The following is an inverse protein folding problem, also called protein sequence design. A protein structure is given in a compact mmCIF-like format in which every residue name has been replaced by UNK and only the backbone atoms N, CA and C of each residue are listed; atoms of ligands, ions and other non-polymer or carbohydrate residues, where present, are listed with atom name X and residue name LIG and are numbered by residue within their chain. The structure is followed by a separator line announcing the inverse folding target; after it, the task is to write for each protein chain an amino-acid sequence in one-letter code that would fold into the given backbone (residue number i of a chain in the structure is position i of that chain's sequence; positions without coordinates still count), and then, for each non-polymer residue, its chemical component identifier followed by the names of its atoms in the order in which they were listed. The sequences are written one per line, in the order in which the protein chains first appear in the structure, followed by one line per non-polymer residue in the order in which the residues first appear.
data_IF_003620473283
#
_entry.id   IF_003620473283
#
_cell.length_a   1.000
_cell.length_b   1.000
_cell.length_c   1.000
_cell.angle_alpha   90.00
_cell.angle_beta   90.00
_cell.angle_gamma   90.00
#
_symmetry.space_group_name_H-M   'P 1'
#
loop_
_entity.id
_entity.type
_entity.pdbx_description
1 polymer ?
#
# COMPACT_ATOMS: atom_id res chain seq x y z
N UNK A 1 -65.97 54.83 -33.57
CA UNK A 1 -65.85 53.77 -34.95
C UNK A 1 -64.51 53.05 -34.57
N UNK A 2 -65.01 51.95 -33.68
CA UNK A 2 -64.77 50.64 -34.60
C UNK A 2 -63.70 50.09 -34.92
N UNK A 3 -63.18 49.13 -33.85
CA UNK A 3 -62.67 47.68 -34.70
C UNK A 3 -61.57 48.06 -35.46
N UNK A 4 -60.54 47.27 -34.91
CA UNK A 4 -59.66 45.99 -34.97
C UNK A 4 -59.09 45.26 -33.92
N UNK A 5 -58.94 44.13 -34.13
CA UNK A 5 -58.29 43.17 -33.66
C UNK A 5 -57.04 42.87 -34.40
N UNK A 6 -56.00 42.19 -34.07
CA UNK A 6 -54.88 40.96 -34.57
C UNK A 6 -54.46 40.57 -33.72
N UNK A 7 -54.61 39.55 -33.22
CA UNK A 7 -53.70 38.00 -32.35
C UNK A 7 -52.56 37.71 -33.70
N UNK A 8 -51.20 37.69 -33.03
CA UNK A 8 -50.65 36.49 -33.96
C UNK A 8 -49.38 36.54 -33.27
N UNK A 9 -48.11 35.97 -32.69
CA UNK A 9 -47.16 35.62 -33.02
C UNK A 9 -46.36 34.32 -32.02
N UNK A 10 -46.82 33.35 -32.07
CA UNK A 10 -46.21 32.05 -31.32
C UNK A 10 -44.62 32.20 -31.90
N UNK A 11 -43.61 31.78 -30.80
CA UNK A 11 -42.25 31.37 -31.05
C UNK A 11 -41.45 30.65 -29.83
N UNK A 12 -42.62 29.22 -29.16
CA UNK A 12 -41.79 28.34 -28.41
C UNK A 12 -40.00 27.98 -29.15
N UNK A 13 -39.11 28.37 -28.28
CA UNK A 13 -37.60 28.11 -28.85
C UNK A 13 -37.39 27.35 -27.41
N UNK A 14 -37.25 26.25 -27.47
CA UNK A 14 -36.97 25.05 -26.51
C UNK A 14 -35.45 25.38 -26.12
N UNK A 15 -34.80 25.88 -24.91
CA UNK A 15 -33.45 25.76 -24.77
C UNK A 15 -33.61 24.21 -23.95
N UNK A 16 -33.61 23.20 -24.71
CA UNK A 16 -33.28 22.22 -23.97
C UNK A 16 -31.40 22.47 -23.43
N UNK A 17 -31.19 22.87 -22.19
CA UNK A 17 -29.85 22.95 -21.75
C UNK A 17 -29.38 21.82 -21.49
N UNK A 18 -28.83 20.72 -22.68
CA UNK A 18 -28.19 19.30 -22.36
C UNK A 18 -26.98 19.94 -20.83
N UNK A 19 -27.48 19.52 -19.74
CA UNK A 19 -26.96 19.10 -18.95
C UNK A 19 -25.96 17.91 -19.11
N UNK A 20 -24.30 18.19 -19.46
CA UNK A 20 -23.95 16.64 -19.97
C UNK A 20 -23.36 16.62 -18.59
N UNK A 21 -24.10 15.69 -18.09
CA UNK A 21 -23.77 15.29 -16.97
C UNK A 21 -22.50 14.61 -16.68
N UNK A 22 -21.61 14.94 -17.08
CA UNK A 22 -20.43 14.63 -16.49
C UNK A 22 -20.16 13.46 -15.27
N UNK A 23 -20.27 12.63 -15.27
CA UNK A 23 -20.60 11.73 -14.56
C UNK A 23 -19.10 12.07 -13.41
N UNK A 24 -19.04 12.58 -11.95
CA UNK A 24 -18.22 12.64 -11.40
C UNK A 24 -17.68 11.31 -11.14
N UNK A 25 -17.09 10.25 -11.65
CA UNK A 25 -16.70 8.91 -11.63
C UNK A 25 -15.64 9.37 -9.93
N UNK A 26 -16.68 9.10 -9.43
CA UNK A 26 -15.64 8.59 -8.08
C UNK A 26 -14.39 7.90 -8.18
N UNK A 27 -13.64 9.02 -8.29
CA UNK A 27 -12.00 7.92 -8.24
C UNK A 27 -12.16 6.97 -7.36
N UNK A 28 -11.84 6.42 -7.02
CA UNK A 28 -11.88 4.56 -6.39
C UNK A 28 -10.17 5.37 -5.68
N UNK A 29 -9.88 6.11 -4.30
CA UNK A 29 -8.52 6.12 -4.10
C UNK A 29 -8.27 5.02 -3.99
N UNK A 30 -6.98 4.21 -4.73
CA UNK A 30 -6.12 2.87 -4.34
C UNK A 30 -6.15 2.72 -2.93
N UNK A 31 -6.93 1.97 -2.22
CA UNK A 31 -6.51 1.61 -1.09
C UNK A 31 -5.00 1.49 -0.60
N UNK A 32 -4.61 2.28 0.78
CA UNK A 32 -3.72 2.42 0.87
C UNK A 32 -2.74 1.33 1.10
N UNK A 33 -2.03 0.74 0.59
CA UNK A 33 -0.95 -0.44 1.08
C UNK A 33 -0.75 -0.65 2.31
N UNK A 34 -0.58 -1.91 2.83
CA UNK A 34 -0.07 -2.29 4.63
C UNK A 34 1.04 -3.35 4.25
N UNK A 35 1.50 -3.47 5.29
CA UNK A 35 2.59 -4.28 5.71
C UNK A 35 2.19 -4.91 7.12
N UNK A 36 2.45 -6.21 7.26
CA UNK A 36 2.83 -7.29 8.39
C UNK A 36 3.64 -7.74 9.00
N UNK A 37 4.19 -7.83 9.49
CA UNK A 37 5.33 -9.03 10.18
C UNK A 37 5.22 -9.52 10.74
N UNK A 38 5.72 -10.91 11.13
CA UNK A 38 5.41 -11.88 11.88
C UNK A 38 6.97 -12.88 11.84
N UNK A 39 6.98 -13.00 13.19
CA UNK A 39 8.24 -13.64 13.49
C UNK A 39 7.95 -15.40 14.59
N UNK A 40 8.43 -16.20 14.06
CA UNK A 40 7.61 -17.05 14.52
C UNK A 40 9.17 -17.76 15.20
N UNK A 41 9.54 -19.00 16.04
CA UNK A 41 10.39 -19.99 16.06
C UNK A 41 10.55 -21.09 15.23
N UNK A 42 10.99 -21.39 14.48
CA UNK A 42 11.40 -22.25 13.35
C UNK A 42 12.56 -23.32 13.21
N UNK A 43 13.04 -24.23 14.68
CA UNK A 43 13.90 -25.06 14.65
C UNK A 43 14.84 -23.79 15.74
N UNK A 44 16.36 -24.13 15.05
CA UNK A 44 16.88 -23.23 15.35
C UNK A 44 17.37 -22.10 15.08
N UNK A 45 16.28 -21.61 14.15
CA UNK A 45 16.47 -20.77 13.89
C UNK A 45 14.91 -19.58 13.87
N UNK A 46 14.51 -18.17 13.40
CA UNK A 46 13.46 -17.80 13.22
C UNK A 46 12.98 -17.70 11.66
N UNK A 47 11.89 -18.67 11.83
CA UNK A 47 10.96 -17.51 10.46
C UNK A 47 10.21 -16.31 10.52
N UNK A 48 10.66 -15.19 9.59
CA UNK A 48 10.35 -14.13 9.75
C UNK A 48 9.44 -13.95 8.13
N UNK A 49 8.31 -13.81 7.94
CA UNK A 49 7.25 -13.21 7.16
C UNK A 49 6.89 -12.03 7.34
N UNK A 50 6.95 -11.23 6.07
CA UNK A 50 5.83 -10.34 5.62
C UNK A 50 5.17 -10.30 4.69
N UNK A 51 3.83 -10.05 5.34
CA UNK A 51 2.75 -9.91 4.33
C UNK A 51 2.21 -8.59 4.49
N UNK A 52 1.17 -8.66 3.27
CA UNK A 52 0.37 -7.61 3.02
C UNK A 52 -0.11 -7.00 1.93
N UNK A 53 -1.18 -6.18 1.55
CA UNK A 53 -1.46 -5.90 0.38
C UNK A 53 -0.53 -4.19 -0.26
N UNK A 54 -0.45 -4.44 -1.64
CA UNK A 54 -0.05 -3.29 -2.27
C UNK A 54 -0.83 -2.54 -2.36
N UNK A 55 -0.37 -1.32 -2.57
CA UNK A 55 -1.12 0.42 -2.35
C UNK A 55 -1.85 0.08 -4.02
N UNK A 56 -1.25 -1.13 -5.18
CA UNK A 56 -2.66 -1.00 -5.96
C UNK A 56 -2.37 -2.50 -6.16
N UNK A 57 -3.99 -2.82 -6.90
CA UNK A 57 -4.29 -4.32 -7.36
C UNK A 57 -3.56 -4.53 -8.22
N UNK A 58 -2.36 -5.01 -8.28
CA UNK A 58 -1.33 -4.87 -9.85
C UNK A 58 0.15 -5.69 -9.31
N UNK A 59 -0.01 -6.74 -10.13
CA UNK A 59 1.39 -7.71 -9.53
C UNK A 59 2.69 -6.70 -9.97
N UNK A 60 3.03 -7.00 -8.85
CA UNK A 60 4.72 -6.46 -9.15
C UNK A 60 5.78 -7.37 -7.83
N UNK A 61 7.12 -6.19 -8.38
CA UNK A 61 8.38 -6.99 -7.35
C UNK A 61 9.04 -5.97 -6.45
N UNK A 62 8.50 -6.82 -5.08
CA UNK A 62 8.68 -6.42 -3.81
C UNK A 62 9.92 -7.22 -2.99
N UNK A 63 10.75 -6.41 -2.16
CA UNK A 63 11.94 -6.69 -1.49
C UNK A 63 11.67 -6.24 -0.08
N UNK A 64 11.87 -6.77 1.02
CA UNK A 64 11.59 -5.85 2.15
C UNK A 64 13.22 -6.28 3.09
N UNK A 65 13.52 -5.36 3.88
CA UNK A 65 14.70 -5.37 4.50
C UNK A 65 13.84 -4.94 6.42
N UNK A 66 14.76 -5.77 7.53
CA UNK A 66 14.53 -5.68 8.55
C UNK A 66 15.31 -4.74 9.51
N UNK A 67 14.60 -4.05 10.31
CA UNK A 67 14.88 -2.79 11.29
C UNK A 67 14.61 -3.23 12.59
N UNK A 68 15.79 -2.65 13.49
CA UNK A 68 15.03 -2.57 14.91
C UNK A 68 14.49 -1.03 15.35
N UNK A 69 13.71 -1.16 16.43
CA UNK A 69 13.11 -0.23 16.42
C UNK A 69 13.18 0.44 17.84
N UNK A 70 14.57 0.95 17.88
CA UNK A 70 14.95 1.70 19.50
C UNK A 70 14.84 3.05 18.80
N UNK A 71 14.12 4.25 20.08
CA UNK A 71 13.87 5.34 20.60
C UNK A 71 15.35 6.20 20.25
N UNK A 72 16.86 5.56 19.81
CA UNK A 72 17.87 6.12 20.03
C UNK A 72 18.76 5.89 18.54
N UNK A 73 18.54 4.99 17.66
CA UNK A 73 18.69 4.22 16.72
C UNK A 73 17.98 3.21 15.73
N UNK A 74 17.31 3.43 14.61
CA UNK A 74 16.81 2.52 13.69
C UNK A 74 18.45 1.70 13.39
N UNK A 75 18.30 1.02 13.63
CA UNK A 75 19.60 0.26 13.10
C UNK A 75 18.76 -0.88 12.35
N UNK A 76 19.72 -1.09 10.98
CA UNK A 76 19.40 -1.92 9.71
C UNK A 76 19.77 -3.16 10.43
N UNK A 77 18.90 -4.22 10.75
CA UNK A 77 19.15 -5.56 11.17
C UNK A 77 19.63 -6.23 10.51
N UNK A 78 18.65 -6.27 9.13
CA UNK A 78 18.87 -7.36 8.13
C UNK A 78 18.81 -6.60 6.77
N UNK A 79 19.59 -6.54 5.48
CA UNK A 79 19.78 -6.32 4.38
C UNK A 79 18.51 -6.97 3.54
N UNK A 80 17.96 -6.96 3.18
CA UNK A 80 16.66 -7.77 1.94
C UNK A 80 17.28 -8.16 0.76
N UNK A 81 18.10 -9.57 0.91
CA UNK A 81 19.26 -10.02 0.03
C UNK A 81 18.22 -10.55 -0.88
N UNK A 82 18.56 -10.75 -2.28
CA UNK A 82 18.15 -12.24 -3.15
C UNK A 82 16.88 -13.04 -2.80
N UNK A 83 16.65 -13.51 -1.89
CA UNK A 83 16.04 -14.06 -0.62
C UNK A 83 14.70 -13.27 0.22
N UNK A 84 14.77 -12.11 -0.32
CA UNK A 84 14.08 -11.32 0.61
C UNK A 84 13.00 -10.69 -0.18
N UNK A 85 12.57 -11.34 -1.44
CA UNK A 85 11.98 -10.86 -2.74
C UNK A 85 11.12 -11.88 -3.06
N UNK A 86 9.75 -10.86 -3.33
CA UNK A 86 8.64 -11.58 -3.73
C UNK A 86 7.82 -10.75 -4.64
N UNK A 87 6.87 -11.94 -5.51
CA UNK A 87 5.86 -10.69 -6.38
C UNK A 87 4.37 -11.07 -5.40
N UNK A 88 3.52 -9.89 -5.94
CA UNK A 88 2.54 -9.97 -5.50
C UNK A 88 1.69 -10.61 -6.60
N UNK A 89 0.41 -11.02 -5.85
CA UNK A 89 -0.38 -12.02 -6.63
C UNK A 89 -1.37 -10.74 -7.45
N UNK A 90 -2.50 -11.31 -8.54
CA UNK A 90 -3.23 -10.13 -8.97
C UNK A 90 -4.02 -8.93 -8.71
N UNK A 91 -4.36 -9.85 -7.19
CA UNK A 91 -5.35 -8.71 -6.28
C UNK A 91 -3.78 -7.87 -5.84
N UNK A 92 -2.77 -7.89 -5.85
CA UNK A 92 -1.76 -7.30 -4.91
C UNK A 92 -1.50 -7.75 -3.51
N UNK A 93 -1.64 -8.88 -3.17
CA UNK A 93 -1.47 -9.48 -1.89
C UNK A 93 0.11 -10.03 -1.96
N UNK A 94 0.98 -9.62 -1.15
CA UNK A 94 2.11 -10.73 -0.43
C UNK A 94 2.39 -11.36 -0.05
N UNK A 95 3.17 -12.43 0.20
CA UNK A 95 3.57 -12.85 1.61
C UNK A 95 5.40 -12.85 1.30
N UNK A 96 6.05 -12.47 1.74
CA UNK A 96 7.54 -13.26 1.73
C UNK A 96 8.40 -13.62 2.86
N UNK A 97 8.82 -14.83 3.11
CA UNK A 97 9.47 -15.85 4.05
C UNK A 97 10.82 -15.96 4.07
N UNK A 98 11.49 -15.64 4.64
CA UNK A 98 12.83 -15.74 4.89
C UNK A 98 13.34 -16.54 6.52
N UNK A 99 14.20 -17.38 6.70
CA UNK A 99 14.58 -17.75 7.62
C UNK A 99 16.08 -17.06 8.27
N UNK A 100 16.04 -16.74 9.56
CA UNK A 100 17.24 -15.51 10.31
C UNK A 100 17.60 -16.39 11.78
N UNK A 101 18.58 -16.04 11.82
CA UNK A 101 19.76 -16.51 12.90
C UNK A 101 18.61 -15.30 14.20
N UNK A 102 18.71 -15.86 15.42
CA UNK A 102 18.59 -14.60 16.71
C UNK A 102 19.36 -13.55 16.68
N UNK A 103 20.20 -14.48 16.32
CA UNK A 103 21.79 -12.85 16.41
C UNK A 103 21.54 -12.11 15.54
N UNK A 104 20.71 -12.16 14.81
CA UNK A 104 19.91 -11.41 13.63
C UNK A 104 19.21 -10.32 13.69
N UNK A 105 18.19 -10.63 14.70
CA UNK A 105 17.30 -10.47 15.46
C UNK A 105 17.40 -9.78 16.49
N UNK A 106 19.04 -9.92 17.76
CA UNK A 106 18.52 -9.28 18.92
C UNK A 106 19.40 -7.83 18.34
N UNK A 107 18.76 -7.00 19.15
CA UNK A 107 19.30 -5.52 18.80
C UNK A 107 19.67 -4.87 20.29
N UNK A 108 20.67 -5.75 20.80
CA UNK A 108 21.35 -5.79 21.73
C UNK A 108 20.86 -5.42 22.81
N UNK A 109 20.24 -4.19 23.37
CA UNK A 109 19.35 -4.20 24.44
C UNK A 109 18.24 -3.47 25.08
N UNK A 110 17.43 -4.33 25.72
CA UNK A 110 15.65 -3.31 26.06
C UNK A 110 14.95 -4.48 25.71
N UNK A 111 15.31 -5.53 24.78
CA UNK A 111 14.06 -6.61 24.13
C UNK A 111 14.01 -6.17 22.91
N UNK A 112 13.98 -7.40 22.13
CA UNK A 112 13.45 -7.25 20.80
C UNK A 112 12.74 -6.45 19.73
N UNK A 113 13.30 -5.42 19.27
CA UNK A 113 11.97 -4.52 18.65
C UNK A 113 11.90 -4.29 16.86
N UNK A 114 11.43 -5.63 16.26
CA UNK A 114 12.02 -5.38 14.93
C UNK A 114 10.55 -5.21 13.96
N UNK A 115 11.20 -4.35 12.70
CA UNK A 115 9.76 -3.89 12.13
C UNK A 115 10.52 -3.95 10.77
N UNK A 116 9.58 -4.54 10.05
CA UNK A 116 10.10 -4.50 8.40
C UNK A 116 9.57 -3.41 7.37
N UNK A 117 10.59 -3.02 6.40
CA UNK A 117 10.19 -1.65 5.56
C UNK A 117 10.38 -2.79 4.42
N UNK A 118 8.92 -2.61 3.23
CA UNK A 118 8.47 -3.42 2.33
C UNK A 118 8.70 -2.74 1.12
N UNK A 119 9.76 -2.36 0.33
CA UNK A 119 10.33 -1.48 -1.29
C UNK A 119 9.26 -2.17 -1.90
N UNK A 120 8.71 -1.67 -2.87
CA UNK A 120 8.05 -1.96 -4.08
C UNK A 120 9.02 -1.24 -5.27
N UNK A 121 9.70 -1.97 -6.22
CA UNK A 121 11.02 -2.04 -6.81
C UNK A 121 10.64 -1.45 -7.72
N UNK A 122 9.04 -0.61 -8.88
CA UNK A 122 9.26 0.32 -9.63
C UNK A 122 7.79 0.34 -9.55
N UNK A 123 6.73 1.62 -9.16
CA UNK A 123 5.51 1.73 -9.62
C UNK A 123 5.54 3.48 -10.46
N UNK A 124 5.00 3.70 -11.30
CA UNK A 124 4.61 4.66 -11.88
C UNK A 124 6.51 5.86 -11.79
N UNK A 125 7.16 4.70 -11.97
CA UNK A 125 9.11 5.59 -11.71
C UNK A 125 8.97 6.23 -9.76
N UNK A 126 7.78 5.57 -9.56
CA UNK A 126 8.12 5.59 -7.50
C UNK A 126 8.54 4.25 -7.01
N UNK A 127 8.98 4.36 -5.84
CA UNK A 127 9.62 3.05 -5.01
C UNK A 127 8.60 3.34 -3.94
N UNK A 128 7.73 3.02 -3.64
CA UNK A 128 6.88 3.15 -2.19
C UNK A 128 7.45 2.24 -1.38
N UNK A 129 7.54 2.71 -0.30
CA UNK A 129 8.27 2.31 1.34
C UNK A 129 6.82 1.92 2.11
N UNK A 130 6.41 0.52 2.64
CA UNK A 130 5.47 0.40 3.34
C UNK A 130 6.44 -0.14 4.71
N UNK A 131 6.22 0.48 5.80
CA UNK A 131 5.95 -0.06 7.26
C UNK A 131 5.27 -0.88 8.08
N UNK A 132 5.77 -2.10 8.17
CA UNK A 132 4.81 -2.89 8.98
C UNK A 132 5.00 -2.35 10.72
N UNK A 133 4.06 -3.27 11.12
CA UNK A 133 3.90 -3.25 12.60
C UNK A 133 5.22 -4.02 13.00
N UNK A 134 5.65 -3.16 14.18
CA UNK A 134 6.72 -3.52 15.49
C UNK A 134 6.01 -4.80 16.20
N UNK A 135 7.33 -6.07 15.84
CA UNK A 135 7.05 -6.88 17.26
C UNK A 135 7.92 -6.90 17.99
N UNK A 136 7.67 -7.30 19.04
CA UNK A 136 8.52 -7.87 20.41
C UNK A 136 8.60 -9.32 20.45
N UNK A 137 10.23 -8.89 20.72
CA UNK A 137 10.20 -10.22 21.29
C UNK A 137 11.62 -10.70 21.75
N UNK A 138 12.17 -11.71 22.19
CA UNK A 138 13.53 -12.74 22.70
C UNK A 138 14.04 -13.34 21.95
N UNK A 139 15.16 -12.95 21.14
CA UNK A 139 15.16 -14.09 19.59
C UNK A 139 16.45 -14.85 19.58
#
# INVERSE_FOLDING_TARGET
MSKRRIVTGLLVAGAMAGVFGAGAGTANAAAPGYAQLSIVKSGSQWLVTVSGQAPTGSAGNYSFSLYGSDEWFDEHIYWGGRYSRGTTDANGYYSISVKVSGSTLNEDWGGDEVYAKVTHMSYNGKTPVLRSNTVRGSY
#
